data_IF_916045477991
#
_entry.id   IF_916045477991
#
_cell.length_a   1.000
_cell.length_b   1.000
_cell.length_c   1.000
_cell.angle_alpha   90.00
_cell.angle_beta   90.00
_cell.angle_gamma   90.00
#
_symmetry.space_group_name_H-M   'P 1'
#
loop_
_entity.id
_entity.type
_entity.pdbx_description
1 polymer ?
#
# COMPACT_ATOMS: atom_id res chain seq x y z
N UNK A 1 -42.19 5.69 31.24
CA UNK A 1 -40.74 5.87 31.11
C UNK A 1 -40.48 6.12 29.42
N UNK A 2 -39.87 7.46 29.48
CA UNK A 2 -39.48 8.29 28.17
C UNK A 2 -40.13 8.00 27.19
N UNK A 3 -41.20 9.03 26.16
CA UNK A 3 -40.92 10.73 26.41
C UNK A 3 -39.72 10.59 24.94
N UNK A 4 -40.27 10.50 23.57
CA UNK A 4 -40.45 11.79 22.58
C UNK A 4 -39.14 12.22 21.82
N UNK A 5 -39.42 12.25 20.56
CA UNK A 5 -38.56 13.78 19.47
C UNK A 5 -37.23 13.58 19.48
N UNK A 6 -36.97 13.97 18.00
CA UNK A 6 -37.34 14.80 16.83
C UNK A 6 -35.86 14.98 16.30
N UNK A 7 -35.98 14.29 14.64
CA UNK A 7 -35.41 15.20 13.94
C UNK A 7 -33.57 15.31 13.40
N UNK A 8 -33.11 15.04 12.67
CA UNK A 8 -32.82 16.38 10.87
C UNK A 8 -32.32 15.51 10.47
N UNK A 9 -33.09 15.70 9.56
CA UNK A 9 -32.30 15.55 7.78
C UNK A 9 -32.44 16.45 6.95
N UNK A 10 -31.06 17.27 6.75
CA UNK A 10 -30.59 18.85 6.65
C UNK A 10 -30.93 18.74 4.91
N UNK A 11 -31.92 19.80 5.03
CA UNK A 11 -32.41 20.25 3.56
C UNK A 11 -31.41 21.47 3.19
N UNK A 12 -30.52 20.97 1.82
CA UNK A 12 -29.95 21.99 1.56
C UNK A 12 -30.13 22.42 0.29
N UNK A 13 -30.23 24.12 0.79
CA UNK A 13 -31.13 24.28 -0.30
C UNK A 13 -30.16 25.02 -1.55
N UNK A 14 -30.83 24.05 -2.73
CA UNK A 14 -30.41 24.55 -3.74
C UNK A 14 -31.03 25.53 -4.68
N UNK A 15 -30.63 26.72 -4.71
CA UNK A 15 -31.68 28.00 -5.37
C UNK A 15 -31.50 27.35 -6.80
N UNK A 16 -32.60 26.98 -7.72
CA UNK A 16 -33.13 27.01 -9.62
C UNK A 16 -33.35 28.60 -9.67
N UNK A 17 -33.38 29.06 -10.63
CA UNK A 17 -33.79 30.88 -10.81
C UNK A 17 -35.30 30.62 -11.55
N UNK A 18 -35.94 31.92 -11.54
CA UNK A 18 -36.92 31.86 -11.64
C UNK A 18 -37.59 31.50 -13.00
N UNK A 19 -39.14 31.54 -12.57
CA UNK A 19 -39.69 30.58 -14.16
C UNK A 19 -40.32 31.41 -15.38
N UNK A 20 -40.11 30.34 -16.39
CA UNK A 20 -40.21 30.67 -17.77
C UNK A 20 -41.91 31.01 -17.80
N UNK A 21 -42.29 32.28 -18.10
CA UNK A 21 -43.66 33.13 -18.53
C UNK A 21 -44.14 32.36 -19.15
N UNK A 22 -45.05 31.44 -19.63
CA UNK A 22 -45.79 30.82 -20.60
C UNK A 22 -47.32 31.16 -20.21
N UNK A 23 -47.40 31.90 -20.95
CA UNK A 23 -48.83 32.52 -21.08
C UNK A 23 -49.55 32.17 -20.63
N UNK A 24 -50.83 32.24 -19.81
CA UNK A 24 -51.87 31.81 -19.43
C UNK A 24 -53.41 32.50 -19.90
N UNK A 25 -53.69 32.59 -21.22
CA UNK A 25 -54.85 33.37 -21.73
C UNK A 25 -55.80 33.58 -20.51
N UNK A 26 -56.06 35.04 -19.89
CA UNK A 26 -57.38 35.00 -19.09
C UNK A 26 -58.60 34.81 -19.90
N UNK A 27 -59.37 33.65 -20.11
CA UNK A 27 -60.53 33.47 -20.49
C UNK A 27 -61.67 34.14 -19.52
N UNK A 28 -62.04 35.58 -20.67
CA UNK A 28 -63.22 36.34 -19.71
C UNK A 28 -64.53 35.22 -19.53
N UNK A 29 -64.46 34.40 -18.94
CA UNK A 29 -65.94 33.75 -18.43
C UNK A 29 -66.77 35.07 -18.63
N UNK A 30 -67.28 35.42 -19.95
CA UNK A 30 -68.68 36.51 -19.68
C UNK A 30 -69.70 35.81 -19.18
N UNK A 31 -70.38 36.49 -18.38
CA UNK A 31 -71.35 36.53 -17.68
C UNK A 31 -72.74 36.07 -18.30
N UNK A 32 -72.99 34.82 -18.36
CA UNK A 32 -74.53 34.48 -19.26
C UNK A 32 -75.23 34.78 -18.15
N UNK A 33 -76.41 36.15 -17.96
CA UNK A 33 -78.03 35.82 -17.09
C UNK A 33 -78.35 35.06 -17.53
N UNK A 34 -79.04 33.86 -16.93
CA UNK A 34 -80.29 33.14 -17.04
C UNK A 34 -81.25 32.60 -15.64
N UNK A 35 -82.64 33.42 -15.56
CA UNK A 35 -83.36 33.39 -14.65
C UNK A 35 -83.53 31.79 -15.04
N UNK A 36 -83.42 31.16 -13.93
CA UNK A 36 -84.39 29.57 -13.95
C UNK A 36 -86.04 30.25 -14.08
N UNK A 37 -86.65 29.79 -14.37
CA UNK A 37 -87.91 29.85 -14.92
C UNK A 37 -88.78 29.46 -13.68
N UNK A 38 -88.98 30.40 -12.95
CA UNK A 38 -89.51 30.17 -11.34
C UNK A 38 -91.27 30.71 -11.66
N UNK A 39 -92.54 29.45 -11.77
CA UNK A 39 -93.42 29.85 -12.64
C UNK A 39 -94.35 30.47 -10.97
N UNK A 40 -94.91 31.00 -10.93
CA UNK A 40 -95.97 31.83 -10.02
C UNK A 40 -97.21 31.50 -10.01
N UNK A 41 -97.61 31.07 -9.08
CA UNK A 41 -99.10 30.46 -9.31
C UNK A 41 -99.87 31.19 -7.49
N UNK A 42 -100.95 32.08 -8.29
CA UNK A 42 -102.04 32.10 -6.77
C UNK A 42 -103.20 31.58 -6.87
N UNK A 43 -102.89 31.10 -5.49
CA UNK A 43 -104.02 29.73 -5.12
C UNK A 43 -104.56 30.16 -3.74
N UNK A 44 -105.60 30.28 -3.90
CA UNK A 44 -106.60 31.08 -2.31
C UNK A 44 -105.65 32.15 -1.55
N UNK A 45 -105.61 33.33 -2.35
CA UNK A 45 -104.37 34.52 -1.84
C UNK A 45 -103.02 34.32 -1.62
N UNK A 46 -102.44 32.82 -1.48
CA UNK A 46 -101.05 32.61 -1.38
C UNK A 46 -100.41 32.98 -2.64
N UNK A 47 -99.40 33.13 -2.97
CA UNK A 47 -98.41 32.44 -4.15
C UNK A 47 -96.98 31.72 -3.71
N UNK A 48 -96.98 30.75 -4.64
CA UNK A 48 -96.63 29.36 -4.78
C UNK A 48 -95.38 30.23 -5.61
N UNK A 49 -94.43 29.40 -5.45
CA UNK A 49 -93.43 29.34 -6.23
C UNK A 49 -92.39 28.19 -6.43
N UNK A 50 -92.94 27.68 -7.98
CA UNK A 50 -91.80 26.52 -8.31
C UNK A 50 -90.93 27.11 -8.95
N UNK A 51 -89.68 26.83 -8.71
CA UNK A 51 -88.45 27.34 -9.57
C UNK A 51 -88.07 25.82 -9.90
N UNK A 52 -87.87 25.37 -11.12
CA UNK A 52 -86.69 24.00 -11.60
C UNK A 52 -85.50 24.36 -11.46
N UNK A 53 -85.30 23.00 -10.46
CA UNK A 53 -83.56 23.17 -10.44
C UNK A 53 -82.83 22.87 -11.46
N UNK A 54 -81.70 23.67 -11.69
CA UNK A 54 -80.86 23.61 -12.65
C UNK A 54 -80.09 22.24 -13.10
N UNK A 55 -79.70 21.27 -13.87
CA UNK A 55 -78.82 20.32 -13.55
C UNK A 55 -77.62 20.77 -12.66
N UNK A 56 -77.40 19.62 -12.24
CA UNK A 56 -76.02 19.67 -11.41
C UNK A 56 -74.91 19.94 -12.40
N UNK A 57 -73.48 20.44 -11.91
CA UNK A 57 -72.85 20.85 -12.96
C UNK A 57 -71.93 19.29 -13.05
N UNK A 58 -71.13 18.28 -14.09
CA UNK A 58 -70.37 17.56 -14.83
C UNK A 58 -69.24 17.12 -13.81
N UNK A 59 -69.49 15.94 -13.54
CA UNK A 59 -68.57 15.01 -12.35
C UNK A 59 -66.71 15.75 -12.55
N UNK A 60 -66.27 15.96 -12.31
CA UNK A 60 -64.79 16.17 -12.10
C UNK A 60 -63.89 14.86 -13.24
N UNK A 61 -63.59 15.25 -13.82
CA UNK A 61 -62.24 14.37 -14.20
C UNK A 61 -61.85 13.06 -13.76
N UNK A 62 -61.88 12.26 -14.10
CA UNK A 62 -61.39 10.54 -13.22
C UNK A 62 -59.79 10.73 -13.32
N UNK A 63 -59.16 10.38 -12.19
CA UNK A 63 -58.15 10.22 -11.77
C UNK A 63 -57.45 9.71 -13.20
N UNK A 64 -55.74 10.17 -13.20
CA UNK A 64 -54.96 9.63 -14.19
C UNK A 64 -54.27 8.80 -13.56
N UNK A 65 -54.48 7.65 -14.78
CA UNK A 65 -54.11 6.11 -14.56
C UNK A 65 -52.92 5.87 -13.93
N UNK A 66 -52.52 4.61 -13.12
CA UNK A 66 -51.60 4.21 -12.27
C UNK A 66 -49.99 4.77 -13.91
N UNK A 67 -48.65 4.71 -13.14
CA UNK A 67 -47.74 4.74 -13.84
C UNK A 67 -47.73 3.33 -14.19
N UNK A 68 -46.92 3.26 -15.63
CA UNK A 68 -46.67 1.27 -16.09
C UNK A 68 -45.45 0.98 -14.87
N UNK A 69 -45.45 -0.47 -15.15
CA UNK A 69 -44.45 -0.90 -14.66
C UNK A 69 -42.90 -0.41 -15.13
N UNK A 70 -42.14 -0.78 -14.49
CA UNK A 70 -40.39 -0.35 -14.82
C UNK A 70 -40.27 -1.85 -15.42
N UNK A 71 -39.43 -1.12 -17.12
CA UNK A 71 -39.13 -2.54 -18.16
C UNK A 71 -37.96 -3.61 -17.15
N UNK A 72 -37.77 -4.79 -17.79
CA UNK A 72 -36.65 -5.71 -17.53
C UNK A 72 -35.72 -4.93 -17.71
N UNK A 73 -34.51 -5.64 -16.43
CA UNK A 73 -32.93 -5.59 -16.82
C UNK A 73 -32.19 -5.85 -18.12
N UNK A 74 -31.47 -5.33 -18.31
CA UNK A 74 -30.71 -5.33 -19.50
C UNK A 74 -30.04 -6.37 -19.54
N UNK A 75 -29.44 -7.12 -20.71
CA UNK A 75 -28.99 -8.52 -21.11
C UNK A 75 -27.81 -8.45 -20.35
N UNK A 76 -26.57 -9.49 -19.94
CA UNK A 76 -25.58 -9.64 -19.32
C UNK A 76 -25.00 -8.99 -20.41
N UNK A 77 -23.39 -8.27 -20.19
CA UNK A 77 -22.45 -7.49 -20.76
C UNK A 77 -21.52 -9.31 -21.27
N UNK A 78 -20.84 -9.29 -22.81
CA UNK A 78 -20.44 -10.09 -23.17
C UNK A 78 -19.10 -9.94 -22.29
N UNK A 79 -18.22 -11.52 -22.15
CA UNK A 79 -17.18 -11.61 -21.67
C UNK A 79 -15.98 -10.50 -22.50
N UNK A 80 -15.08 -10.25 -21.42
CA UNK A 80 -13.77 -9.20 -21.97
C UNK A 80 -12.74 -10.65 -22.49
N UNK A 81 -12.32 -10.00 -23.76
CA UNK A 81 -11.29 -10.22 -24.49
C UNK A 81 -10.62 -11.70 -23.47
N UNK A 82 -9.60 -12.46 -23.98
CA UNK A 82 -8.13 -12.65 -22.92
C UNK A 82 -7.13 -11.98 -23.23
N UNK A 83 -6.05 -11.86 -22.32
CA UNK A 83 -5.25 -11.32 -21.95
C UNK A 83 -3.92 -11.68 -23.07
N UNK A 84 -3.06 -10.89 -23.55
CA UNK A 84 -1.86 -11.48 -23.73
C UNK A 84 -0.83 -12.46 -23.35
N UNK A 85 0.08 -13.21 -24.75
CA UNK A 85 0.24 -14.56 -24.03
C UNK A 85 1.36 -13.49 -23.21
N UNK A 86 2.30 -14.75 -22.33
CA UNK A 86 3.41 -14.22 -21.48
C UNK A 86 4.35 -14.25 -22.24
N UNK A 87 5.44 -13.94 -21.43
CA UNK A 87 6.86 -14.14 -22.17
C UNK A 87 7.46 -15.96 -22.54
N UNK A 88 8.20 -15.83 -23.55
CA UNK A 88 9.01 -16.98 -23.65
C UNK A 88 9.84 -17.70 -22.69
N UNK A 89 9.87 -18.80 -22.27
CA UNK A 89 10.67 -19.14 -21.08
C UNK A 89 12.49 -19.38 -21.86
N UNK A 90 13.14 -19.02 -20.88
CA UNK A 90 14.33 -19.06 -21.12
C UNK A 90 14.85 -20.57 -21.67
N UNK A 91 15.61 -20.84 -22.29
CA UNK A 91 16.35 -21.93 -23.17
C UNK A 91 16.84 -23.07 -22.22
N UNK A 92 18.45 -22.25 -21.56
CA UNK A 92 18.78 -22.69 -20.38
C UNK A 92 19.42 -21.93 -19.58
N UNK A 93 19.59 -22.65 -18.12
CA UNK A 93 20.05 -21.42 -16.86
C UNK A 93 21.84 -21.59 -16.58
N UNK A 94 22.32 -21.31 -16.27
CA UNK A 94 24.01 -21.42 -15.83
C UNK A 94 24.36 -20.61 -14.61
N UNK A 95 25.23 -21.06 -13.74
CA UNK A 95 26.13 -20.27 -13.03
C UNK A 95 27.16 -20.31 -13.19
N UNK A 96 27.87 -18.95 -13.37
CA UNK A 96 29.17 -18.17 -13.32
C UNK A 96 29.46 -17.89 -11.77
N UNK A 97 31.04 -18.26 -11.48
CA UNK A 97 31.26 -17.99 -10.13
C UNK A 97 32.48 -17.39 -10.46
N UNK A 98 33.25 -16.74 -9.30
CA UNK A 98 34.11 -16.23 -8.96
C UNK A 98 34.55 -16.62 -7.35
N UNK A 99 35.83 -16.86 -6.91
CA UNK A 99 36.23 -17.16 -5.43
C UNK A 99 36.96 -15.84 -5.43
N UNK A 100 37.60 -15.08 -4.24
CA UNK A 100 37.79 -13.80 -4.00
C UNK A 100 38.25 -14.57 -2.42
N UNK A 101 39.46 -13.78 -1.91
CA UNK A 101 40.03 -13.78 -0.96
C UNK A 101 39.29 -12.48 0.07
N UNK A 102 38.77 -12.19 1.23
CA UNK A 102 38.58 -10.69 1.85
C UNK A 102 39.91 -10.51 3.10
N UNK A 103 41.14 -9.58 3.11
CA UNK A 103 41.84 -8.78 3.77
C UNK A 103 41.39 -8.52 5.14
N UNK A 104 41.98 -8.84 6.43
CA UNK A 104 41.47 -8.06 7.35
C UNK A 104 41.25 -6.78 7.03
N UNK A 105 40.42 -6.13 7.69
CA UNK A 105 40.07 -4.53 7.97
C UNK A 105 39.91 -3.91 6.26
N UNK A 106 39.60 -4.31 5.54
CA UNK A 106 39.31 -4.23 3.98
C UNK A 106 37.90 -4.09 3.75
N UNK A 107 37.19 -3.46 2.91
CA UNK A 107 36.09 -3.24 1.96
C UNK A 107 36.43 -3.91 1.13
N UNK A 108 35.73 -5.13 0.17
CA UNK A 108 36.45 -5.84 -0.88
C UNK A 108 35.15 -6.10 -1.76
N UNK A 109 34.86 -5.32 -3.39
CA UNK A 109 33.53 -5.40 -3.66
C UNK A 109 33.91 -6.12 -5.49
N UNK A 110 33.22 -7.37 -5.35
CA UNK A 110 34.03 -7.77 -6.67
C UNK A 110 32.31 -8.38 -7.43
N UNK A 111 32.33 -8.49 -8.82
CA UNK A 111 31.00 -8.43 -9.69
C UNK A 111 31.51 -9.72 -10.42
N UNK A 112 30.34 -10.85 -10.90
CA UNK A 112 30.32 -11.51 -11.71
C UNK A 112 29.51 -11.16 -12.80
N UNK A 113 30.08 -11.38 -14.26
CA UNK A 113 29.30 -11.03 -15.24
C UNK A 113 29.04 -12.27 -16.26
N UNK A 114 27.37 -11.84 -16.32
CA UNK A 114 26.80 -12.69 -17.53
C UNK A 114 27.76 -12.63 -18.91
N UNK A 115 28.08 -13.79 -20.12
CA UNK A 115 28.32 -13.63 -21.05
C UNK A 115 27.09 -12.91 -22.22
N UNK A 116 27.74 -12.61 -23.04
CA UNK A 116 27.20 -12.20 -23.98
C UNK A 116 25.89 -12.66 -24.27
N UNK A 117 24.46 -12.32 -24.85
CA UNK A 117 23.54 -13.13 -24.94
C UNK A 117 22.77 -13.95 -24.09
N UNK A 118 23.18 -13.55 -22.88
CA UNK A 118 22.94 -13.89 -21.71
C UNK A 118 22.04 -12.91 -20.49
N UNK A 119 20.92 -12.99 -19.97
CA UNK A 119 20.24 -12.67 -19.28
C UNK A 119 20.33 -12.83 -17.90
N UNK A 120 20.54 -11.75 -16.94
CA UNK A 120 20.91 -12.24 -15.55
C UNK A 120 19.83 -12.22 -14.75
N UNK A 121 19.29 -13.48 -14.10
CA UNK A 121 17.94 -13.69 -13.79
C UNK A 121 18.39 -14.17 -12.13
N UNK A 122 19.49 -13.83 -11.45
CA UNK A 122 19.54 -13.52 -10.09
C UNK A 122 21.21 -14.19 -9.75
N UNK A 123 21.16 -14.15 -8.49
CA UNK A 123 23.09 -14.54 -8.12
C UNK A 123 23.17 -14.29 -5.78
N UNK A 124 23.92 -14.70 -5.93
CA UNK A 124 24.46 -14.68 -4.80
C UNK A 124 26.16 -14.75 -4.22
N UNK A 125 26.29 -14.96 -2.87
CA UNK A 125 27.45 -15.58 -2.22
C UNK A 125 27.11 -16.70 -1.63
N UNK A 126 28.55 -17.27 -1.41
CA UNK A 126 28.61 -18.38 -0.07
C UNK A 126 30.21 -18.45 0.40
N UNK A 127 30.26 -18.38 1.59
CA UNK A 127 31.54 -18.24 2.43
C UNK A 127 31.64 -19.66 2.39
N UNK A 128 33.04 -20.14 1.80
CA UNK A 128 33.78 -21.43 1.74
C UNK A 128 34.88 -21.54 3.16
N UNK A 129 35.07 -20.40 3.51
CA UNK A 129 35.91 -20.27 5.09
C UNK A 129 36.21 -19.09 5.56
N UNK A 130 35.51 -18.84 6.65
CA UNK A 130 35.25 -17.93 7.09
C UNK A 130 35.04 -17.63 8.62
N UNK A 131 34.90 -16.53 9.62
CA UNK A 131 34.53 -16.10 10.85
C UNK A 131 32.72 -15.94 10.55
N UNK A 132 32.09 -16.13 11.49
CA UNK A 132 31.43 -15.29 11.63
C UNK A 132 31.29 -13.72 11.53
N UNK A 133 31.98 -13.20 12.04
CA UNK A 133 32.87 -11.43 11.96
C UNK A 133 32.51 -11.31 10.40
N UNK A 134 32.48 -12.27 9.29
CA UNK A 134 32.62 -11.90 8.01
C UNK A 134 31.06 -10.94 7.77
N UNK A 135 31.57 -9.79 7.41
CA UNK A 135 30.13 -9.16 6.99
C UNK A 135 29.73 -9.01 5.39
N UNK A 136 28.90 -9.60 4.81
CA UNK A 136 28.54 -8.96 3.68
C UNK A 136 27.45 -8.03 3.65
N UNK A 137 28.17 -7.02 3.81
CA UNK A 137 27.44 -5.82 3.40
C UNK A 137 26.45 -5.11 2.49
N UNK A 138 26.83 -5.79 0.85
CA UNK A 138 25.97 -5.76 -0.26
C UNK A 138 25.62 -7.42 -1.15
N UNK A 139 24.69 -7.97 -1.61
CA UNK A 139 25.07 -8.48 -2.79
C UNK A 139 23.44 -8.47 -3.47
N UNK A 140 23.29 -7.95 -4.36
CA UNK A 140 22.94 -7.17 -5.80
C UNK A 140 23.09 -7.29 -6.90
N UNK A 141 22.32 -6.90 -7.84
CA UNK A 141 22.34 -7.20 -9.22
C UNK A 141 23.48 -5.66 -9.53
N UNK A 142 24.03 -5.47 -10.31
CA UNK A 142 25.17 -4.68 -10.85
C UNK A 142 24.71 -3.72 -11.24
N UNK A 143 22.92 -3.51 -11.69
CA UNK A 143 22.22 -2.52 -13.19
C UNK A 143 22.41 -2.93 -14.27
N UNK A 144 23.80 -3.71 -14.58
CA UNK A 144 23.45 -4.35 -15.93
C UNK A 144 23.81 -6.14 -16.03
N UNK A 145 24.40 -6.59 -16.44
CA UNK A 145 24.58 -8.17 -16.64
C UNK A 145 25.19 -8.73 -15.62
N UNK A 146 25.55 -8.11 -14.22
CA UNK A 146 26.33 -8.78 -13.47
C UNK A 146 25.73 -8.83 -12.14
N UNK A 147 26.41 -9.77 -10.98
CA UNK A 147 26.25 -9.86 -9.68
C UNK A 147 26.55 -9.04 -8.95
N UNK A 148 27.10 -8.19 -8.06
CA UNK A 148 27.80 -8.06 -7.26
C UNK A 148 27.52 -7.57 -5.65
N UNK A 149 28.80 -7.98 -5.13
CA UNK A 149 28.60 -8.52 -3.67
C UNK A 149 29.57 -7.38 -3.14
N UNK A 150 29.37 -6.71 -1.66
CA UNK A 150 30.57 -6.56 -1.22
C UNK A 150 30.46 -6.61 0.04
N UNK A 151 31.62 -6.72 0.66
CA UNK A 151 31.95 -7.80 2.26
C UNK A 151 32.98 -6.87 2.62
N UNK A 152 32.99 -7.18 3.89
CA UNK A 152 33.68 -6.44 4.71
C UNK A 152 34.17 -7.13 6.34
N UNK A 153 35.16 -7.21 6.58
CA UNK A 153 36.10 -8.19 7.71
C UNK A 153 36.00 -6.87 8.72
N UNK A 154 35.14 -6.69 9.84
CA UNK A 154 35.44 -6.28 11.23
C UNK A 154 36.73 -6.76 11.95
N UNK A 155 37.73 -5.75 12.10
CA UNK A 155 38.51 -6.79 13.27
C UNK A 155 38.03 -6.97 14.66
N UNK A 156 37.57 -7.86 15.19
CA UNK A 156 37.15 -7.83 16.82
C UNK A 156 37.97 -7.23 17.35
N UNK A 157 37.49 -6.05 17.88
CA UNK A 157 38.04 -5.54 19.07
C UNK A 157 38.16 -6.50 19.97
N UNK A 158 39.32 -6.78 20.35
CA UNK A 158 39.26 -7.95 21.72
C UNK A 158 39.06 -7.22 23.11
N UNK A 159 38.41 -6.40 22.97
CA UNK A 159 37.86 -5.17 24.11
C UNK A 159 36.83 -5.24 24.22
N UNK A 160 35.65 -5.99 24.28
CA UNK A 160 34.12 -6.12 24.68
C UNK A 160 34.42 -6.84 26.01
N UNK A 161 35.50 -7.31 26.87
CA UNK A 161 35.63 -7.19 28.41
C UNK A 161 36.21 -6.23 28.60
N UNK A 162 34.81 -5.79 29.77
CA UNK A 162 34.60 -4.64 30.45
C UNK A 162 35.67 -4.90 31.63
N UNK A 163 36.91 -4.05 31.35
CA UNK A 163 37.97 -3.65 32.86
C UNK A 163 37.14 -2.48 32.86
N UNK A 164 35.60 -2.69 34.20
CA UNK A 164 35.79 -2.01 35.28
C UNK A 164 36.68 -1.34 35.50
N UNK A 165 37.45 -0.27 35.44
CA UNK A 165 38.61 1.14 36.47
C UNK A 165 37.90 0.78 37.64
N UNK A 166 37.89 -0.45 38.68
CA UNK A 166 37.77 -0.16 40.05
C UNK A 166 38.78 0.67 40.22
N UNK A 167 38.79 1.79 40.36
CA UNK A 167 39.58 2.83 41.52
C UNK A 167 39.63 2.00 42.78
N UNK A 168 41.00 1.29 42.80
CA UNK A 168 41.52 1.44 44.34
C UNK A 168 43.16 1.18 44.31
N UNK A 169 43.35 2.11 44.81
CA UNK A 169 44.85 2.18 45.52
C UNK A 169 45.88 0.78 45.76
N UNK A 170 46.93 0.81 45.48
CA UNK A 170 47.64 0.62 46.43
C UNK A 170 49.70 -0.47 46.33
N UNK A 171 50.60 0.15 46.12
CA UNK A 171 51.46 -1.02 46.53
C UNK A 171 52.43 -0.75 45.43
N UNK A 172 53.35 0.62 45.47
CA UNK A 172 54.75 0.58 45.33
C UNK A 172 55.75 -0.59 45.63
N UNK A 173 56.56 -0.88 45.11
CA UNK A 173 58.40 -1.31 45.74
C UNK A 173 58.92 -1.64 44.39
N UNK A 174 59.54 -0.44 43.48
CA UNK A 174 60.65 0.03 43.45
C UNK A 174 62.16 -0.05 44.11
N UNK A 175 62.80 -0.88 43.96
CA UNK A 175 64.38 -1.26 44.09
C UNK A 175 64.81 -2.56 44.32
N UNK A 176 66.00 -2.71 43.66
CA UNK A 176 67.19 -3.48 44.03
C UNK A 176 67.45 -3.35 42.58
N UNK A 177 69.02 -2.75 42.44
CA UNK A 177 69.93 -3.22 41.49
C UNK A 177 70.52 -4.97 41.68
N UNK A 178 71.05 -5.57 40.58
CA UNK A 178 72.21 -6.06 40.52
C UNK A 178 72.39 -6.39 39.09
N UNK A 179 73.56 -6.50 38.58
CA UNK A 179 74.31 -6.70 36.71
C UNK A 179 74.57 -8.24 37.73
N UNK A 180 74.34 -9.19 37.07
CA UNK A 180 75.58 -10.73 37.14
C UNK A 180 74.57 -11.33 36.37
N UNK A 181 75.56 -11.78 35.10
CA UNK A 181 74.66 -13.03 34.47
C UNK A 181 75.18 -14.05 34.76
N UNK A 182 74.29 -14.77 34.48
CA UNK A 182 74.55 -16.37 34.54
C UNK A 182 73.70 -16.53 33.71
N UNK A 183 73.89 -17.72 32.75
CA UNK A 183 73.53 -18.70 31.89
C UNK A 183 72.70 -19.86 32.56
N UNK A 184 71.78 -20.35 32.86
CA UNK A 184 70.95 -21.84 33.20
C UNK A 184 69.83 -21.88 32.62
N UNK A 185 69.96 -22.97 31.24
CA UNK A 185 68.82 -23.27 30.84
C UNK A 185 67.99 -24.13 31.82
N UNK A 186 66.03 -23.59 31.66
CA UNK A 186 65.40 -24.29 32.76
C UNK A 186 63.86 -23.97 32.34
N UNK A 187 63.34 -24.10 31.08
CA UNK A 187 62.06 -24.28 31.49
C UNK A 187 60.62 -23.20 31.87
N UNK A 188 60.76 -21.82 31.48
CA UNK A 188 59.81 -21.29 31.59
C UNK A 188 59.18 -21.48 30.19
N UNK A 189 58.04 -22.32 30.17
CA UNK A 189 57.01 -22.36 29.14
C UNK A 189 56.09 -21.44 30.13
N UNK A 190 56.41 -19.73 29.58
CA UNK A 190 55.41 -18.35 28.97
C UNK A 190 54.63 -19.25 28.69
N UNK A 191 53.37 -19.03 29.13
CA UNK A 191 52.08 -19.10 28.76
C UNK A 191 51.72 -18.04 27.92
N UNK A 192 52.45 -17.58 26.93
CA UNK A 192 52.25 -16.63 26.11
C UNK A 192 50.97 -17.46 24.91
N UNK A 193 49.86 -17.72 25.58
CA UNK A 193 48.21 -17.76 24.77
C UNK A 193 49.30 -17.04 23.41
N UNK A 194 49.57 -17.95 22.06
CA UNK A 194 49.36 -17.50 21.02
C UNK A 194 47.89 -17.13 21.18
N UNK A 195 47.16 -16.41 20.79
CA UNK A 195 46.18 -15.74 19.96
C UNK A 195 46.43 -16.29 18.97
N UNK A 196 46.43 -17.32 18.38
CA UNK A 196 45.90 -17.80 17.33
C UNK A 196 44.44 -17.38 16.76
N UNK A 197 44.32 -16.17 16.68
CA UNK A 197 42.96 -15.15 15.99
C UNK A 197 43.69 -16.01 14.87
N UNK A 198 43.08 -16.53 13.84
CA UNK A 198 42.99 -17.03 12.61
C UNK A 198 43.21 -15.61 12.34
N UNK A 199 44.73 -15.22 10.93
CA UNK A 199 45.21 -14.12 10.53
C UNK A 199 44.24 -14.71 8.85
N UNK A 200 43.13 -15.94 9.22
CA UNK A 200 42.62 -17.35 8.17
C UNK A 200 42.12 -16.19 7.02
N UNK A 201 42.63 -16.52 5.67
CA UNK A 201 42.35 -15.77 4.48
C UNK A 201 40.63 -16.51 4.42
N UNK A 202 39.52 -15.29 4.48
CA UNK A 202 38.50 -15.63 4.34
C UNK A 202 37.83 -15.44 2.82
N UNK A 203 37.40 -16.79 2.45
CA UNK A 203 36.91 -17.05 1.32
C UNK A 203 35.47 -17.09 0.85
N UNK A 204 35.24 -16.20 0.15
CA UNK A 204 34.12 -15.87 -0.49
C UNK A 204 34.06 -16.37 -1.84
N UNK A 205 33.15 -17.13 -2.19
CA UNK A 205 32.40 -17.65 -3.70
C UNK A 205 31.13 -16.61 -4.06
N UNK A 206 31.36 -16.00 -5.04
CA UNK A 206 30.33 -14.65 -5.42
C UNK A 206 29.59 -16.02 -6.82
N UNK A 207 28.77 -16.08 -6.84
CA UNK A 207 28.12 -16.20 -8.49
C UNK A 207 26.51 -15.67 -9.08
N UNK A 208 26.64 -15.40 -9.77
CA UNK A 208 25.60 -14.85 -11.12
C UNK A 208 24.77 -16.30 -11.55
N UNK A 209 23.53 -16.15 -11.86
CA UNK A 209 22.63 -17.00 -12.30
C UNK A 209 22.24 -16.42 -13.69
N UNK A 210 22.53 -16.58 -15.19
CA UNK A 210 22.47 -16.32 -15.94
C UNK A 210 21.70 -17.29 -16.94
N UNK A 211 20.73 -16.74 -17.70
CA UNK A 211 19.87 -17.51 -18.43
C UNK A 211 20.37 -17.25 -19.97
N UNK A 212 20.43 -18.24 -20.91
CA UNK A 212 20.05 -17.65 -22.22
C UNK A 212 18.86 -17.18 -22.77
N UNK A 213 18.82 -16.64 -23.82
CA UNK A 213 17.36 -16.53 -24.91
C UNK A 213 17.87 -17.83 -25.89
#
# INVERSE_FOLDING_TARGET
MSVRALKRAAIVAITIPAPLVLGIPLAFAGGGGGGGDCMHYYRHGHTIVVCQGRPGPPGPPGPRGPRGPRGPRGPEGPRGPQGPQGPAGFARTESFSKDFVIDRDHDSTHTVDCPTRWELTGGGYELLKGSDDDHVTESRPDGHTGWVVSAHQEHGDDNSGGHEWGSDTAGMNQSNTETAGMNQSGTETAGGGQWGGDNGEHHIRIYAVCAAH
#
